data_IF_567517137593
#
_entry.id   IF_567517137593
#
_cell.length_a   1.000
_cell.length_b   1.000
_cell.length_c   1.000
_cell.angle_alpha   90.00
_cell.angle_beta   90.00
_cell.angle_gamma   90.00
#
_symmetry.space_group_name_H-M   'P 1'
#
loop_
_entity.id
_entity.type
_entity.pdbx_description
1 polymer ?
#
# COMPACT_ATOMS: atom_id res chain seq x y z
N UNK A 1 -1.43 -18.44 21.47
CA UNK A 1 -0.85 -16.64 20.40
C UNK A 1 -2.26 -15.42 20.56
N UNK A 2 -3.48 -16.06 20.76
CA UNK A 2 -4.52 -15.10 20.65
C UNK A 2 -4.91 -14.84 22.20
N UNK A 3 -4.42 -15.24 23.33
CA UNK A 3 -4.98 -14.81 24.86
C UNK A 3 -3.83 -13.64 25.14
N UNK A 4 -2.58 -14.14 24.55
CA UNK A 4 -1.76 -13.36 24.91
C UNK A 4 -1.41 -12.01 24.21
N UNK A 5 -2.17 -11.54 22.89
CA UNK A 5 -2.55 -10.62 22.04
C UNK A 5 -3.34 -9.80 23.01
N UNK A 6 -4.70 -10.61 23.63
CA UNK A 6 -6.01 -9.75 24.46
C UNK A 6 -5.39 -9.47 25.50
N UNK A 7 -4.26 -9.42 26.00
CA UNK A 7 -3.53 -9.00 27.93
C UNK A 7 -2.86 -8.02 27.40
N UNK A 8 -2.16 -8.10 25.94
CA UNK A 8 -1.26 -6.62 25.68
C UNK A 8 -2.28 -6.03 25.14
N UNK A 9 -3.43 -6.03 24.27
CA UNK A 9 -4.57 -5.01 24.17
C UNK A 9 -4.96 -4.57 25.53
N UNK A 10 -5.01 -5.22 26.57
CA UNK A 10 -5.41 -4.43 27.67
C UNK A 10 -4.64 -3.02 28.21
N UNK A 11 -3.31 -3.48 27.80
CA UNK A 11 -2.11 -2.84 28.61
C UNK A 11 -1.83 -1.47 27.76
N UNK A 12 -1.65 -2.00 26.24
CA UNK A 12 -1.23 -1.34 25.08
C UNK A 12 -2.65 -1.47 24.00
N UNK A 13 -3.71 -0.59 23.92
CA UNK A 13 -4.63 -0.85 22.83
C UNK A 13 -4.02 -0.11 21.22
N UNK A 14 -4.23 -2.01 20.53
CA UNK A 14 -4.23 -1.37 19.22
C UNK A 14 -4.74 -0.46 18.43
N UNK A 15 -4.55 1.16 18.00
CA UNK A 15 -5.36 2.01 17.45
C UNK A 15 -5.73 1.94 16.03
N UNK A 16 -6.63 2.13 15.29
CA UNK A 16 -7.12 2.75 13.96
C UNK A 16 -5.72 3.74 13.37
N UNK A 17 -5.23 3.21 12.72
CA UNK A 17 -4.67 4.19 11.52
C UNK A 17 -5.08 5.15 10.86
N UNK A 18 -6.49 5.16 10.62
CA UNK A 18 -7.05 6.66 10.52
C UNK A 18 -7.71 7.10 11.25
N UNK A 19 -8.31 6.85 11.92
CA UNK A 19 -9.12 7.67 13.18
C UNK A 19 -8.69 7.63 14.35
N UNK A 20 -7.83 6.46 14.47
CA UNK A 20 -6.89 6.89 16.25
C UNK A 20 -7.98 6.08 17.45
N UNK A 21 -9.31 5.46 16.93
CA UNK A 21 -9.95 4.72 17.54
C UNK A 21 -9.57 3.71 18.52
N UNK A 22 -9.42 3.00 19.24
CA UNK A 22 -9.02 1.23 19.68
C UNK A 22 -9.84 0.48 19.07
N UNK A 23 -8.79 -0.19 18.51
CA UNK A 23 -9.59 -1.41 17.25
C UNK A 23 -9.89 -2.48 18.06
N UNK A 24 -11.02 -3.07 17.32
CA UNK A 24 -11.60 -4.43 18.16
C UNK A 24 -10.50 -5.38 18.34
N UNK A 25 -10.84 -7.10 18.30
CA UNK A 25 -10.16 -7.97 18.63
C UNK A 25 -9.86 -8.10 17.39
N UNK A 26 -10.85 -8.30 16.44
CA UNK A 26 -11.00 -8.89 15.10
C UNK A 26 -10.25 -7.84 13.90
N UNK A 27 -10.14 -6.61 14.24
CA UNK A 27 -9.64 -5.25 13.33
C UNK A 27 -8.05 -5.08 13.82
N UNK A 28 -7.08 -5.27 12.89
CA UNK A 28 -6.13 -5.54 13.28
C UNK A 28 -5.39 -4.03 12.51
N UNK A 29 -5.55 -3.37 11.54
CA UNK A 29 -4.87 -2.18 11.32
C UNK A 29 -5.92 -0.74 11.08
N UNK A 30 -6.70 -1.29 10.85
CA UNK A 30 -8.10 -0.23 10.16
C UNK A 30 -9.81 -0.63 10.96
N UNK A 31 -10.27 0.20 11.62
CA UNK A 31 -11.63 -0.30 12.02
C UNK A 31 -12.85 -0.32 11.12
N UNK A 32 -14.00 -0.95 10.98
CA UNK A 32 -14.79 -1.61 9.90
C UNK A 32 -15.37 -0.45 9.70
N UNK A 33 -15.44 0.83 10.25
CA UNK A 33 -16.33 2.17 10.06
C UNK A 33 -14.96 2.72 9.15
N UNK A 34 -13.78 2.98 9.41
CA UNK A 34 -12.92 3.52 8.17
C UNK A 34 -12.61 2.73 7.45
N UNK A 35 -12.88 1.40 6.85
CA UNK A 35 -12.33 0.66 6.22
C UNK A 35 -13.90 1.08 5.07
N UNK A 36 -14.55 0.87 5.49
CA UNK A 36 -16.53 1.05 5.04
C UNK A 36 -16.30 2.47 4.09
N UNK A 37 -15.80 3.28 4.92
CA UNK A 37 -15.63 4.81 4.55
C UNK A 37 -14.36 5.17 3.40
N UNK A 38 -13.26 4.17 3.29
CA UNK A 38 -12.46 4.15 2.47
C UNK A 38 -12.77 4.87 1.25
N UNK A 39 -11.85 6.16 0.51
CA UNK A 39 -12.20 6.78 -0.80
C UNK A 39 -11.70 5.99 -1.81
N UNK A 40 -12.34 4.75 -2.08
CA UNK A 40 -11.99 3.60 -2.93
C UNK A 40 -12.36 4.30 -4.38
N UNK A 41 -11.36 3.76 -5.26
CA UNK A 41 -11.47 4.56 -6.97
C UNK A 41 -12.92 3.45 -7.14
N UNK A 42 -12.51 2.27 -7.20
CA UNK A 42 -13.11 1.30 -8.11
C UNK A 42 -12.44 1.42 -9.34
N UNK A 43 -11.23 1.44 -9.69
CA UNK A 43 -10.57 1.63 -10.93
C UNK A 43 -10.09 0.08 -11.07
N UNK A 44 -10.04 -0.63 -10.90
CA UNK A 44 -9.97 -2.00 -10.80
C UNK A 44 -10.76 -2.74 -11.76
N UNK A 45 -12.52 -2.42 -11.39
CA UNK A 45 -13.25 -3.01 -12.63
C UNK A 45 -13.44 -2.15 -13.80
N UNK A 46 -12.31 -1.44 -13.94
CA UNK A 46 -12.34 -0.69 -15.08
C UNK A 46 -10.95 -0.13 -15.61
N UNK A 47 -9.99 -1.48 -14.83
CA UNK A 47 -8.45 -1.67 -15.47
C UNK A 47 -7.66 -1.47 -16.88
N UNK A 48 -8.50 -1.39 -17.81
CA UNK A 48 -8.29 -0.87 -19.00
C UNK A 48 -8.34 0.62 -19.28
N UNK A 49 -9.59 1.33 -18.90
CA UNK A 49 -9.78 2.37 -19.45
C UNK A 49 -10.64 3.29 -18.38
N UNK A 50 -9.55 4.22 -17.17
CA UNK A 50 -9.71 4.44 -16.19
C UNK A 50 -8.57 6.08 -15.96
N UNK A 51 -8.92 7.02 -15.49
CA UNK A 51 -8.45 8.56 -15.36
C UNK A 51 -6.48 7.76 -14.72
N UNK A 52 -6.16 6.80 -14.31
CA UNK A 52 -4.90 6.26 -14.11
C UNK A 52 -4.50 5.63 -15.25
N UNK A 53 -5.18 4.40 -15.75
CA UNK A 53 -4.69 3.94 -17.10
C UNK A 53 -4.52 4.78 -18.10
N UNK A 54 -5.17 5.59 -18.59
CA UNK A 54 -5.14 7.47 -19.73
C UNK A 54 -3.81 7.29 -19.38
N UNK A 55 -3.13 7.66 -18.23
CA UNK A 55 -1.91 8.47 -17.75
C UNK A 55 -0.60 8.40 -18.80
N UNK A 56 -0.63 6.66 -18.89
CA UNK A 56 0.06 5.83 -19.19
C UNK A 56 0.03 5.59 -21.03
N UNK A 57 -0.92 5.93 -21.78
CA UNK A 57 -1.25 5.71 -22.77
C UNK A 57 -0.83 6.37 -23.82
N UNK A 58 0.39 5.88 -25.06
CA UNK A 58 0.94 6.25 -26.27
C UNK A 58 2.36 6.56 -25.10
N UNK A 59 2.74 6.69 -23.80
CA UNK A 59 3.48 6.35 -22.92
C UNK A 59 4.81 5.22 -23.03
N UNK A 60 3.72 4.05 -22.56
CA UNK A 60 4.45 2.88 -21.84
C UNK A 60 3.39 1.94 -22.21
N UNK A 61 4.07 0.18 -22.81
CA UNK A 61 3.21 -0.46 -22.45
C UNK A 61 2.67 -1.12 -21.60
N UNK A 62 1.34 -0.16 -20.89
CA UNK A 62 1.21 -0.98 -19.41
C UNK A 62 -0.64 -1.41 -20.19
N UNK A 63 -0.36 -2.68 -19.82
CA UNK A 63 -1.99 -3.55 -20.18
C UNK A 63 -2.99 -2.80 -19.10
N UNK A 64 -3.15 -2.96 -18.15
CA UNK A 64 -3.40 -2.31 -16.86
C UNK A 64 -3.39 -1.61 -15.75
N UNK A 65 -4.00 -0.47 -15.55
CA UNK A 65 -3.53 0.44 -13.78
C UNK A 65 -5.08 0.79 -13.52
N UNK A 66 -4.80 0.66 -11.84
CA UNK A 66 -5.67 1.21 -11.12
C UNK A 66 -5.00 1.85 -9.95
N UNK A 67 -5.35 2.60 -9.41
CA UNK A 67 -5.27 3.05 -8.14
C UNK A 67 -6.46 2.80 -7.37
N UNK A 68 -6.53 2.23 -5.91
CA UNK A 68 -6.78 1.65 -4.52
C UNK A 68 -7.70 2.90 -4.53
N UNK A 69 -7.33 4.11 -3.62
CA UNK A 69 -7.99 5.10 -2.86
C UNK A 69 -7.18 6.25 -3.57
N UNK A 70 -8.16 7.70 -3.56
CA UNK A 70 -7.86 8.80 -3.55
C UNK A 70 -7.16 9.18 -2.57
N UNK A 71 -6.33 10.12 -2.77
CA UNK A 71 -5.40 10.36 -1.53
C UNK A 71 -5.61 11.67 -1.85
N UNK A 72 -6.15 12.61 -0.33
CA UNK A 72 -6.14 13.87 -0.02
C UNK A 72 -5.81 14.64 0.84
N UNK A 73 -4.61 15.46 0.33
CA UNK A 73 -3.52 16.04 1.64
C UNK A 73 -4.62 16.39 2.89
N UNK A 74 -4.32 16.26 4.14
CA UNK A 74 -4.77 16.76 5.31
C UNK A 74 -6.09 15.51 5.59
N UNK A 75 -6.50 14.70 4.22
CA UNK A 75 -7.95 14.22 4.27
C UNK A 75 -7.16 12.32 6.02
N UNK A 76 -8.41 12.32 5.96
CA UNK A 76 -8.05 11.04 7.04
C UNK A 76 -6.88 10.00 6.35
N UNK A 77 -7.28 9.41 5.33
CA UNK A 77 -6.73 8.41 4.79
C UNK A 77 -4.65 9.04 4.40
N UNK A 78 -4.28 10.51 5.07
CA UNK A 78 -3.10 11.11 4.58
C UNK A 78 -2.50 10.76 5.87
N UNK A 79 -3.57 9.95 7.48
CA UNK A 79 -2.29 9.56 8.41
C UNK A 79 -2.03 8.67 8.28
N UNK A 80 -2.96 7.43 7.91
CA UNK A 80 -2.32 6.08 7.00
C UNK A 80 -0.87 5.92 6.37
N UNK A 81 -1.11 6.81 5.60
CA UNK A 81 -0.24 6.73 4.55
C UNK A 81 1.22 7.49 5.41
N UNK A 82 1.19 8.38 5.54
CA UNK A 82 2.17 9.20 6.87
C UNK A 82 2.73 8.32 7.94
N UNK A 83 1.57 7.09 8.47
CA UNK A 83 2.29 6.13 9.41
C UNK A 83 2.49 5.51 8.59
N UNK A 84 2.60 4.56 7.74
CA UNK A 84 3.31 3.99 6.77
C UNK A 84 4.95 4.50 6.16
N UNK A 85 5.06 5.83 6.00
CA UNK A 85 6.51 6.34 5.92
C UNK A 85 7.10 6.89 6.71
N UNK A 86 6.68 6.91 7.73
CA UNK A 86 7.88 7.74 8.70
C UNK A 86 7.15 6.78 10.39
N UNK A 87 6.25 6.39 10.29
CA UNK A 87 6.07 5.95 12.12
C UNK A 87 6.77 4.55 12.36
N UNK A 88 7.18 3.54 11.53
CA UNK A 88 8.02 2.83 11.88
C UNK A 88 7.20 1.71 11.97
N UNK A 89 5.80 1.70 11.12
CA UNK A 89 4.99 0.32 11.02
C UNK A 89 5.34 -0.53 9.69
N UNK A 90 6.13 -0.86 9.16
CA UNK A 90 5.77 -1.82 8.00
C UNK A 90 4.91 -2.77 7.75
N UNK A 91 4.15 -3.20 8.85
CA UNK A 91 3.18 -4.29 9.16
C UNK A 91 2.13 -3.54 8.69
N UNK A 92 1.62 -2.43 8.27
CA UNK A 92 0.48 -1.30 7.79
C UNK A 92 0.86 -1.37 6.59
N UNK A 93 1.98 -1.33 5.59
CA UNK A 93 1.98 -1.69 4.16
C UNK A 93 1.50 -3.10 3.72
N UNK A 94 2.05 -4.21 4.81
CA UNK A 94 1.45 -5.68 4.36
C UNK A 94 0.26 -5.60 4.30
N UNK A 95 -0.53 -5.45 5.84
CA UNK A 95 -2.06 -5.21 5.57
C UNK A 95 -3.28 -4.27 4.66
N UNK A 96 -2.14 -3.61 4.49
CA UNK A 96 -2.74 -2.65 3.30
C UNK A 96 -2.58 -3.27 1.26
N UNK A 97 -1.04 -4.09 1.60
CA UNK A 97 -1.28 -5.10 0.38
C UNK A 97 -2.54 -6.17 0.66
N UNK A 98 -3.07 -6.74 1.20
CA UNK A 98 -3.85 -7.47 1.48
C UNK A 98 -5.33 -6.80 1.04
N UNK A 99 -5.61 -5.95 1.59
CA UNK A 99 -6.64 -5.14 1.43
C UNK A 99 -6.90 -4.76 -0.08
N UNK A 100 -5.94 -4.11 -0.67
CA UNK A 100 -5.92 -3.86 -1.88
C UNK A 100 -6.16 -5.12 -2.56
N UNK A 101 -5.66 -6.07 -2.13
CA UNK A 101 -5.63 -7.46 -3.62
C UNK A 101 -7.02 -7.85 -3.00
N UNK A 102 -7.71 -8.39 -1.83
CA UNK A 102 -9.12 -8.32 -2.03
C UNK A 102 -9.83 -7.80 -2.80
N UNK A 103 -9.70 -6.53 -2.73
CA UNK A 103 -11.01 -5.59 -3.45
C UNK A 103 -10.45 -5.50 -4.79
N UNK A 104 -9.44 -5.99 -5.38
CA UNK A 104 -8.89 -6.34 -7.00
C UNK A 104 -9.16 -7.59 -7.45
N UNK A 105 -9.12 -8.30 -6.41
CA UNK A 105 -9.25 -9.84 -7.05
C UNK A 105 -10.48 -10.16 -7.39
N UNK A 106 -11.57 -9.16 -7.30
CA UNK A 106 -13.03 -9.59 -7.38
C UNK A 106 -13.21 -8.92 -8.38
N UNK A 107 -12.31 -8.04 -9.00
CA UNK A 107 -12.54 -7.65 -10.69
C UNK A 107 -11.53 -8.39 -11.84
N UNK A 108 -11.17 -9.43 -11.04
CA UNK A 108 -10.05 -9.91 -11.65
C UNK A 108 -9.34 -9.17 -12.40
N UNK A 109 -8.31 -8.45 -11.42
CA UNK A 109 -7.29 -7.41 -11.92
C UNK A 109 -6.10 -8.25 -11.89
N UNK A 110 -5.75 -9.29 -11.06
CA UNK A 110 -4.66 -10.18 -11.06
C UNK A 110 -4.17 -11.26 -12.13
N UNK A 111 -5.32 -11.39 -13.44
CA UNK A 111 -5.49 -12.49 -14.15
C UNK A 111 -4.00 -12.24 -14.90
N UNK A 112 -3.50 -13.11 -15.35
CA UNK A 112 -2.23 -13.10 -16.21
C UNK A 112 -1.30 -12.19 -15.80
N UNK A 113 -1.34 -12.28 -14.32
CA UNK A 113 0.27 -11.58 -13.71
C UNK A 113 1.22 -12.83 -13.12
N UNK A 114 2.22 -12.62 -13.69
CA UNK A 114 3.28 -13.80 -12.74
C UNK A 114 3.73 -13.48 -11.74
N UNK A 115 3.88 -11.79 -11.61
CA UNK A 115 4.79 -11.69 -10.48
C UNK A 115 4.27 -10.25 -10.10
N UNK A 116 3.99 -9.97 -8.40
CA UNK A 116 4.68 -8.68 -7.96
C UNK A 116 5.59 -8.08 -8.03
N UNK A 117 6.36 -6.64 -8.14
CA UNK A 117 7.70 -5.97 -8.56
C UNK A 117 7.03 -4.64 -7.99
N UNK A 118 8.14 -4.53 -6.68
CA UNK A 118 7.82 -3.20 -5.83
C UNK A 118 8.69 -2.30 -6.22
N UNK A 119 8.60 -0.95 -6.28
CA UNK A 119 8.65 0.06 -6.78
C UNK A 119 10.17 0.27 -5.90
N UNK A 120 11.33 0.06 -6.61
CA UNK A 120 12.73 0.46 -5.43
C UNK A 120 12.50 1.76 -4.72
N UNK A 121 13.26 2.00 -3.32
CA UNK A 121 13.35 3.00 -2.33
C UNK A 121 14.81 3.73 -2.59
N UNK A 122 14.78 4.68 -2.59
CA UNK A 122 16.18 5.62 -2.60
C UNK A 122 16.77 4.31 -1.74
N UNK A 123 18.00 4.56 -1.30
CA UNK A 123 19.12 4.07 -0.92
C UNK A 123 19.19 5.09 0.71
N UNK A 124 19.58 6.55 0.81
CA UNK A 124 18.95 7.63 1.71
C UNK A 124 17.68 7.44 2.28
N UNK A 125 16.67 7.29 1.63
CA UNK A 125 15.38 7.01 1.72
C UNK A 125 15.14 5.70 2.78
N UNK A 126 15.83 4.55 2.21
CA UNK A 126 15.79 3.30 2.89
C UNK A 126 16.16 3.12 4.48
N UNK A 127 17.61 4.05 4.50
CA UNK A 127 18.37 4.19 5.69
C UNK A 127 17.82 5.11 6.73
N UNK A 128 16.84 6.12 6.31
CA UNK A 128 16.11 6.83 7.39
C UNK A 128 14.82 6.09 7.93
N UNK A 129 14.44 5.10 7.18
CA UNK A 129 13.21 4.46 7.14
C UNK A 129 13.33 2.95 7.77
N UNK A 130 14.32 2.70 7.62
CA UNK A 130 14.49 0.77 7.78
C UNK A 130 13.79 0.12 6.45
N UNK A 131 13.10 0.19 5.88
CA UNK A 131 12.70 -0.47 4.89
C UNK A 131 12.05 -0.01 3.89
N UNK A 132 11.26 -0.29 2.79
CA UNK A 132 11.04 -0.02 1.50
C UNK A 132 9.16 -0.56 1.78
N UNK A 133 8.57 0.37 1.83
CA UNK A 133 6.93 0.36 2.14
C UNK A 133 6.02 -0.14 0.40
N UNK A 134 6.38 0.08 -0.78
CA UNK A 134 6.16 -0.63 -1.75
C UNK A 134 6.54 -2.34 -1.85
N UNK A 135 7.89 -2.88 -0.98
CA UNK A 135 7.92 -4.11 -0.72
C UNK A 135 6.97 -4.92 0.36
N UNK A 136 6.65 -3.94 1.10
CA UNK A 136 5.74 -4.69 2.22
C UNK A 136 4.46 -4.92 1.62
N UNK A 137 3.43 -4.13 0.70
CA UNK A 137 2.75 -3.49 0.03
C UNK A 137 2.11 -5.02 -0.90
N UNK A 138 3.37 -5.08 -1.54
CA UNK A 138 3.86 -6.37 -2.43
C UNK A 138 3.71 -7.78 -1.70
N UNK A 139 4.03 -7.73 -0.59
CA UNK A 139 4.48 -9.30 0.92
C UNK A 139 2.73 -9.07 0.59
N UNK A 140 1.99 -8.22 0.99
CA UNK A 140 0.89 -8.22 0.76
C UNK A 140 -0.49 -9.09 0.04
N UNK A 141 0.19 -7.86 -0.79
CA UNK A 141 -0.01 -8.58 -2.33
C UNK A 141 -0.17 -10.25 -2.31
N UNK A 142 0.81 -10.31 -2.14
CA UNK A 142 1.43 -11.89 -2.82
C UNK A 142 1.19 -12.99 -1.83
N UNK A 143 0.93 -12.48 -0.65
CA UNK A 143 -0.28 -13.46 0.84
C UNK A 143 -1.27 -13.50 -0.14
N UNK A 144 -2.38 -12.53 -0.29
CA UNK A 144 -3.46 -12.46 -0.96
C UNK A 144 -3.69 -13.32 -2.14
N UNK A 145 -3.02 -13.02 -3.09
CA UNK A 145 -2.60 -13.54 -4.56
C UNK A 145 -2.40 -14.90 -5.12
N UNK A 146 -1.18 -15.18 -3.99
CA UNK A 146 -0.44 -16.39 -4.26
C UNK A 146 0.94 -15.98 -5.27
N UNK A 147 0.92 -14.60 -5.83
CA UNK A 147 1.85 -14.14 -6.74
C UNK A 147 3.34 -14.05 -6.16
N UNK A 148 4.64 -14.55 -6.55
CA UNK A 148 5.58 -14.17 -5.92
C UNK A 148 6.24 -12.50 -6.33
N UNK A 149 6.61 -12.33 -4.49
CA UNK A 149 7.26 -10.87 -4.63
C UNK A 149 8.96 -11.09 -5.66
N UNK A 150 8.82 -10.20 -6.45
CA UNK A 150 10.36 -9.90 -7.00
C UNK A 150 11.19 -8.54 -6.94
N UNK A 151 11.96 -8.97 -6.40
CA UNK A 151 12.78 -7.29 -6.13
C UNK A 151 14.02 -7.12 -6.28
N UNK A 152 14.48 -8.30 -7.71
CA UNK A 152 15.28 -7.88 -8.10
C UNK A 152 15.29 -7.40 -9.87
N UNK A 153 14.03 -7.28 -10.27
CA UNK A 153 13.62 -6.85 -11.54
C UNK A 153 14.16 -5.82 -12.07
N UNK A 154 13.59 -4.53 -10.93
CA UNK A 154 13.90 -3.39 -11.32
C UNK A 154 14.50 -2.74 -10.19
N UNK A 155 15.47 -2.06 -10.55
CA UNK A 155 16.96 -1.24 -9.49
C UNK A 155 16.51 0.25 -10.08
N UNK A 156 17.00 0.92 -8.90
CA UNK A 156 16.59 2.63 -8.37
C UNK A 156 17.99 2.78 -8.78
N UNK A 157 18.27 3.87 -9.96
CA UNK A 157 19.57 4.59 -10.48
C UNK A 157 20.04 5.59 -9.44
N UNK A 158 20.70 5.94 -9.19
CA UNK A 158 20.97 6.79 -8.03
C UNK A 158 21.05 8.32 -8.74
N UNK A 159 20.64 9.31 -8.95
CA UNK A 159 20.42 10.64 -9.56
C UNK A 159 21.65 11.43 -8.55
N UNK A 160 22.46 11.84 -9.12
CA UNK A 160 23.46 12.56 -8.44
C UNK A 160 23.08 13.83 -8.50
N UNK A 161 22.25 14.66 -8.80
CA UNK A 161 21.59 15.56 -8.34
C UNK A 161 20.26 15.98 -8.95
N UNK A 162 19.86 16.86 -7.82
CA UNK A 162 17.88 17.51 -7.99
C UNK A 162 18.20 18.47 -8.93
N UNK A 163 17.37 18.09 -10.03
CA UNK A 163 17.22 19.31 -10.92
C UNK A 163 16.31 20.37 -10.31
N UNK A 164 15.98 20.25 -9.10
CA UNK A 164 15.49 21.72 -8.36
C UNK A 164 16.50 22.75 -8.19
N UNK A 165 17.84 22.50 -8.04
CA UNK A 165 18.45 23.65 -7.93
C UNK A 165 19.23 24.21 -8.96
N UNK A 166 19.06 24.49 -9.71
CA UNK A 166 19.49 24.94 -11.23
C UNK A 166 18.31 26.16 -11.35
N UNK A 167 18.42 27.29 -10.69
CA UNK A 167 18.28 28.85 -11.33
C UNK A 167 19.19 29.20 -12.14
#
# INVERSE_FOLDING_TARGET
MRLLRRLLDVVAPRQCCVCGRRLAIDEEMMCAACNLHLPRTSFSAHAYDNPMARLFWGQIPVMRAASWIYFEPHGEVASMIYRLKYGGHPEYGYLLGQFLAEDFAEDGFFDGIDAVVPVPIAKNRLNRRGYNQSEYIAKGIAEATGLPVRTDIVKRREFRESQTQKN
#
